data_IF_748304426855
#
_entry.id   IF_748304426855
#
_cell.length_a   1.000
_cell.length_b   1.000
_cell.length_c   1.000
_cell.angle_alpha   90.00
_cell.angle_beta   90.00
_cell.angle_gamma   90.00
#
_symmetry.space_group_name_H-M   'P 1'
#
loop_
_entity.id
_entity.type
_entity.pdbx_description
1 polymer ?
#
# COMPACT_ATOMS: atom_id res chain seq x y z
N UNK A 1 11.92 7.49 4.44
CA UNK A 1 12.25 6.52 3.30
C UNK A 1 13.16 5.54 4.65
N UNK A 2 13.27 4.60 3.61
CA UNK A 2 14.48 3.65 4.29
C UNK A 2 13.80 2.88 5.48
N UNK A 3 14.84 2.44 6.09
CA UNK A 3 14.27 1.83 7.89
C UNK A 3 14.12 2.68 8.70
N UNK A 4 14.05 3.98 8.58
CA UNK A 4 13.34 4.48 9.25
C UNK A 4 11.95 4.68 9.52
N UNK A 5 10.98 4.70 8.01
CA UNK A 5 9.92 3.86 7.70
C UNK A 5 9.78 2.94 8.11
N UNK A 6 9.85 1.99 7.57
CA UNK A 6 10.17 0.58 8.09
C UNK A 6 10.93 -0.45 7.18
N UNK A 7 11.19 -1.80 8.34
CA UNK A 7 12.82 -2.36 8.02
C UNK A 7 12.25 -3.08 6.32
N UNK A 8 13.25 -2.86 5.46
CA UNK A 8 13.10 -3.99 4.24
C UNK A 8 14.41 -4.88 3.90
N UNK A 9 13.43 -5.86 3.32
CA UNK A 9 14.43 -7.74 3.38
C UNK A 9 15.37 -7.11 2.09
N UNK A 10 15.30 -6.48 1.43
CA UNK A 10 16.41 -6.06 0.43
C UNK A 10 17.16 -4.70 0.16
N UNK A 11 18.23 -4.18 0.08
CA UNK A 11 18.81 -3.46 -0.27
C UNK A 11 18.26 -2.29 -1.57
N UNK A 12 17.66 -3.25 -2.25
CA UNK A 12 17.43 -3.30 -3.50
C UNK A 12 15.77 -2.23 -3.57
N UNK A 13 15.17 -2.35 -2.14
CA UNK A 13 13.75 -2.06 -2.08
C UNK A 13 14.41 -0.54 -1.70
N UNK A 14 15.07 -0.34 -0.47
CA UNK A 14 15.71 0.57 -0.06
C UNK A 14 16.10 1.67 -0.99
N UNK A 15 16.75 1.46 -2.19
CA UNK A 15 17.53 2.21 -3.13
C UNK A 15 16.18 2.10 -3.73
N UNK A 16 15.32 2.18 -4.29
CA UNK A 16 14.18 2.11 -5.06
C UNK A 16 13.29 3.14 -4.22
N UNK A 17 13.19 2.97 -3.08
CA UNK A 17 11.75 3.84 -1.98
C UNK A 17 13.11 5.65 -2.02
N UNK A 18 14.24 5.16 -1.75
CA UNK A 18 15.03 6.68 -1.89
C UNK A 18 14.93 7.26 -2.88
N UNK A 19 14.95 6.67 -3.73
CA UNK A 19 15.25 7.45 -5.05
C UNK A 19 13.91 8.31 -5.43
N UNK A 20 12.98 7.32 -5.17
CA UNK A 20 11.59 8.05 -5.36
C UNK A 20 11.43 9.34 -4.32
N UNK A 21 11.64 9.11 -3.18
CA UNK A 21 11.67 10.08 -1.86
C UNK A 21 12.41 11.23 -2.68
N UNK A 22 13.94 11.36 -2.97
CA UNK A 22 14.66 12.51 -3.38
C UNK A 22 14.08 12.86 -4.06
N UNK A 23 13.25 12.14 -5.84
CA UNK A 23 12.81 13.00 -6.76
C UNK A 23 11.38 13.87 -6.34
N UNK A 24 10.78 13.18 -5.19
CA UNK A 24 10.05 14.14 -4.89
C UNK A 24 10.44 14.90 -3.72
N UNK A 25 11.02 15.24 -2.93
CA UNK A 25 11.84 16.38 -2.38
C UNK A 25 12.34 17.22 -3.19
N UNK A 26 13.22 17.06 -4.58
CA UNK A 26 13.75 18.11 -5.03
C UNK A 26 12.55 18.83 -6.21
N UNK A 27 11.61 18.08 -6.29
CA UNK A 27 10.25 18.39 -6.86
C UNK A 27 9.92 19.95 -6.40
N UNK A 28 9.52 19.03 -4.89
CA UNK A 28 8.80 20.37 -4.10
C UNK A 28 9.87 21.38 -3.59
N UNK A 29 10.90 21.29 -3.38
CA UNK A 29 12.04 22.09 -3.56
C UNK A 29 12.00 22.87 -4.45
N UNK A 30 12.29 22.93 -5.73
CA UNK A 30 12.42 23.39 -6.83
C UNK A 30 11.02 24.38 -7.47
N UNK A 31 10.51 24.44 -5.99
CA UNK A 31 8.26 24.97 -6.28
C UNK A 31 7.87 24.10 -7.66
N UNK A 32 8.17 23.31 -8.66
CA UNK A 32 7.60 22.63 -9.52
C UNK A 32 6.69 21.96 -8.97
N UNK A 33 5.56 21.80 -8.96
CA UNK A 33 4.06 20.87 -9.05
C UNK A 33 4.61 19.47 -9.87
N UNK A 34 5.06 18.63 -9.03
CA UNK A 34 5.62 17.27 -9.81
C UNK A 34 5.36 17.20 -11.36
N UNK A 35 6.02 17.33 -12.42
CA UNK A 35 6.18 16.08 -13.38
C UNK A 35 7.43 15.85 -13.01
N UNK A 36 7.60 14.89 -12.23
CA UNK A 36 8.15 14.04 -12.73
C UNK A 36 7.45 12.62 -12.98
N UNK A 37 7.91 11.92 -13.02
CA UNK A 37 7.02 10.10 -13.54
C UNK A 37 6.80 9.67 -12.31
N UNK A 38 6.55 10.53 -10.99
CA UNK A 38 5.49 10.68 -9.86
C UNK A 38 3.80 11.05 -10.49
N UNK A 39 2.83 10.22 -10.54
CA UNK A 39 1.77 9.95 -11.19
C UNK A 39 1.42 11.44 -10.60
N UNK A 40 0.78 12.61 -11.49
CA UNK A 40 0.61 13.75 -11.34
C UNK A 40 -0.70 13.87 -10.20
N UNK A 41 -0.78 14.73 -9.23
CA UNK A 41 -1.80 14.49 -8.01
C UNK A 41 -2.72 14.92 -8.80
N UNK A 42 -4.03 13.94 -8.99
CA UNK A 42 -5.10 13.71 -9.18
C UNK A 42 -5.82 14.82 -8.75
N UNK A 43 -5.83 15.51 -7.54
CA UNK A 43 -6.56 15.39 -6.15
C UNK A 43 -7.38 14.66 -5.69
N UNK A 44 -6.98 13.40 -5.97
CA UNK A 44 -6.95 11.67 -4.66
C UNK A 44 -6.35 12.20 -3.71
N UNK A 45 -7.22 12.06 -2.65
CA UNK A 45 -6.57 11.39 -1.35
C UNK A 45 -7.34 10.86 -0.79
N UNK A 46 -6.84 9.10 -0.71
CA UNK A 46 -7.09 8.16 -0.16
C UNK A 46 -6.09 7.73 1.28
N UNK A 47 -6.95 7.10 2.47
CA UNK A 47 -5.93 7.27 3.47
C UNK A 47 -6.12 5.56 3.59
N UNK A 48 -4.87 4.85 3.56
CA UNK A 48 -5.08 3.61 3.90
C UNK A 48 -4.79 2.86 5.62
N UNK A 49 -5.28 2.16 5.76
CA UNK A 49 -5.27 1.88 7.13
C UNK A 49 -5.31 -0.10 7.56
N UNK A 50 -4.11 -0.22 8.23
CA UNK A 50 -4.38 -2.05 8.59
C UNK A 50 -5.45 -2.58 8.63
N UNK A 51 -5.70 -3.73 8.78
CA UNK A 51 -6.90 -4.23 9.33
C UNK A 51 -6.50 -6.03 9.67
N UNK A 52 -6.76 -6.54 10.32
CA UNK A 52 -7.00 -8.09 10.47
C UNK A 52 -5.70 -8.36 11.29
N UNK A 53 -4.92 -9.24 10.76
CA UNK A 53 -2.97 -9.75 11.63
C UNK A 53 -2.10 -8.74 10.84
N UNK A 54 -2.89 -7.76 9.73
CA UNK A 54 -1.07 -6.36 9.05
C UNK A 54 -0.99 -5.53 10.34
N UNK A 55 -0.06 -5.15 10.58
CA UNK A 55 0.97 -4.34 11.60
C UNK A 55 1.33 -3.17 11.13
N UNK A 56 1.01 -2.79 9.70
CA UNK A 56 0.75 -1.78 8.93
C UNK A 56 0.46 -1.66 7.68
N UNK A 57 0.47 -0.55 7.38
CA UNK A 57 0.11 -0.71 5.59
C UNK A 57 0.91 0.90 4.85
N UNK A 58 1.29 0.65 4.01
CA UNK A 58 2.62 1.63 3.32
C UNK A 58 2.41 1.87 1.50
N UNK A 59 2.30 2.36 1.48
CA UNK A 59 1.84 4.20 1.95
C UNK A 59 0.62 4.05 2.79
N UNK A 60 0.47 4.85 3.55
CA UNK A 60 -0.52 5.31 4.40
C UNK A 60 -1.57 6.56 3.59
N UNK A 61 -0.84 7.10 2.52
CA UNK A 61 -1.75 7.53 1.82
C UNK A 61 -1.77 7.83 0.24
N UNK A 62 -2.99 7.83 -0.41
CA UNK A 62 -2.25 7.41 -2.02
C UNK A 62 -3.27 8.79 -2.22
N UNK A 63 -2.27 9.49 -3.55
CA UNK A 63 -2.92 10.82 -4.07
C UNK A 63 -2.93 10.57 -5.52
N UNK A 64 -2.63 9.37 -6.09
CA UNK A 64 -2.72 9.28 -7.29
C UNK A 64 -3.57 7.96 -7.70
N UNK A 65 -4.26 8.08 -9.07
CA UNK A 65 -4.87 7.21 -9.38
C UNK A 65 -3.97 6.18 -10.23
N UNK A 66 -2.82 5.15 -9.81
CA UNK A 66 -1.88 4.94 -10.65
C UNK A 66 -1.88 2.91 -9.75
N UNK A 67 -1.07 2.51 -10.43
CA UNK A 67 -0.66 0.80 -9.87
C UNK A 67 0.38 1.33 -8.81
N UNK A 68 -0.70 1.15 -7.29
CA UNK A 68 0.51 1.52 -6.16
C UNK A 68 0.88 -0.14 -5.37
N UNK A 69 1.66 -0.37 -4.65
CA UNK A 69 2.14 -1.44 -4.39
C UNK A 69 2.12 -1.12 -2.61
N UNK A 70 1.45 -1.61 -2.19
CA UNK A 70 0.89 -1.34 -0.45
C UNK A 70 2.45 -2.68 -0.05
N UNK A 71 3.23 -2.00 0.95
CA UNK A 71 3.65 -3.02 1.75
C UNK A 71 3.50 -2.91 3.24
N UNK A 72 3.32 -4.29 3.62
CA UNK A 72 3.00 -4.50 4.98
C UNK A 72 3.63 -5.79 5.55
N UNK A 73 3.34 -5.61 6.81
CA UNK A 73 3.76 -6.78 7.88
C UNK A 73 2.75 -7.72 8.72
N UNK A 74 2.63 -8.61 9.04
CA UNK A 74 1.92 -9.58 9.75
C UNK A 74 2.25 -9.35 11.17
N UNK A 75 1.63 -9.37 11.74
CA UNK A 75 1.88 -9.74 13.69
C UNK A 75 1.93 -11.00 13.56
N UNK A 76 1.37 -11.80 13.57
CA UNK A 76 1.72 -13.06 13.66
C UNK A 76 1.96 -13.87 12.69
N UNK A 77 2.78 -15.50 12.44
CA UNK A 77 2.62 -16.67 11.56
C UNK A 77 1.20 -16.82 11.48
N UNK A 78 0.71 -17.35 9.54
CA UNK A 78 -0.53 -17.92 9.52
C UNK A 78 -0.11 -18.92 8.18
N UNK A 79 -0.46 -19.95 8.15
CA UNK A 79 -0.30 -20.80 7.26
C UNK A 79 -1.40 -20.25 5.72
N UNK A 80 -2.81 -20.14 5.83
CA UNK A 80 -3.69 -19.59 5.30
C UNK A 80 -4.30 -18.33 5.41
N UNK A 81 -4.28 -17.33 4.57
CA UNK A 81 -4.81 -15.89 5.00
C UNK A 81 -4.84 -15.33 3.55
N UNK A 82 -5.82 -14.70 3.70
CA UNK A 82 -5.97 -13.70 2.25
C UNK A 82 -5.81 -11.95 2.44
N UNK A 83 -5.33 -11.56 1.80
CA UNK A 83 -5.21 -9.96 1.59
C UNK A 83 -6.36 -9.47 0.85
N UNK A 84 -6.80 -8.43 1.30
CA UNK A 84 -8.19 -7.70 0.73
C UNK A 84 -8.43 -6.36 0.77
N UNK A 85 -8.48 -5.92 0.17
CA UNK A 85 -8.74 -4.53 0.40
C UNK A 85 -10.28 -3.93 0.00
N UNK A 86 -10.78 -3.40 1.18
CA UNK A 86 -12.19 -2.95 1.48
C UNK A 86 -12.38 -1.33 1.89
N UNK A 87 -13.45 -1.04 1.11
CA UNK A 87 -13.82 0.44 1.18
C UNK A 87 -15.17 0.30 2.18
N UNK A 88 -15.39 0.82 3.07
CA UNK A 88 -16.72 1.14 4.10
C UNK A 88 -17.67 -0.47 3.90
N UNK A 89 -16.56 -1.04 4.25
CA UNK A 89 -16.49 -2.78 4.83
C UNK A 89 -17.16 -3.49 3.25
N UNK A 90 -17.32 -3.18 1.93
CA UNK A 90 -17.15 -3.35 0.57
C UNK A 90 -15.84 -4.06 0.44
N UNK A 91 -15.77 -5.46 -0.09
CA UNK A 91 -14.74 -5.71 -0.78
C UNK A 91 -14.04 -5.69 -2.30
N UNK A 92 -13.14 -4.55 -2.29
CA UNK A 92 -13.31 -4.33 -4.10
C UNK A 92 -11.94 -4.95 -4.36
N UNK A 93 -11.35 -5.47 -3.57
CA UNK A 93 -9.91 -6.67 -4.07
C UNK A 93 -9.31 -7.51 -3.14
N UNK A 94 -9.53 -8.86 -3.71
CA UNK A 94 -8.63 -10.16 -2.99
C UNK A 94 -7.55 -10.41 -3.17
N UNK A 95 -6.33 -10.64 -2.62
CA UNK A 95 -5.48 -11.70 -3.33
C UNK A 95 -5.57 -13.30 -3.16
N UNK A 96 -4.55 -13.66 -3.91
CA UNK A 96 -4.62 -15.34 -3.35
C UNK A 96 -4.55 -15.94 -1.63
N UNK A 97 -4.53 -16.77 -1.31
CA UNK A 97 -4.61 -17.16 -0.42
C UNK A 97 -3.20 -17.84 -0.16
N UNK A 98 -2.37 -17.78 1.36
CA UNK A 98 -0.99 -17.95 1.09
C UNK A 98 -0.37 -17.57 2.84
N UNK A 99 0.78 -18.63 3.00
CA UNK A 99 1.06 -18.24 3.92
C UNK A 99 1.82 -17.08 4.25
N UNK A 100 1.88 -16.36 5.78
CA UNK A 100 2.73 -14.85 5.37
C UNK A 100 3.20 -15.21 7.02
N UNK A 101 4.08 -14.50 6.77
CA UNK A 101 5.32 -14.38 8.36
C UNK A 101 5.77 -12.83 9.12
N UNK A 102 6.01 -12.57 10.01
CA UNK A 102 6.23 -11.41 10.41
C UNK A 102 7.89 -11.08 10.08
N UNK A 103 8.49 -11.96 9.76
CA UNK A 103 9.89 -11.88 9.32
C UNK A 103 9.97 -11.59 7.84
N UNK A 104 8.84 -11.27 7.27
CA UNK A 104 9.21 -11.11 5.47
C UNK A 104 7.98 -9.69 5.14
N UNK A 105 8.79 -8.85 4.76
CA UNK A 105 8.37 -7.70 4.30
C UNK A 105 7.53 -8.06 3.01
N UNK A 106 6.01 -7.75 2.79
CA UNK A 106 4.96 -8.44 1.75
C UNK A 106 4.46 -7.17 0.89
N UNK A 107 4.56 -7.21 -0.14
CA UNK A 107 4.16 -6.27 -1.37
C UNK A 107 3.17 -6.98 -1.57
N UNK A 108 1.87 -6.30 -2.37
CA UNK A 108 0.47 -6.21 -2.68
C UNK A 108 0.32 -4.83 -4.11
N UNK A 109 -0.11 -5.45 -5.09
CA UNK A 109 -0.18 -4.95 -5.90
C UNK A 109 -1.92 -4.13 -5.86
N UNK A 110 -2.02 -2.96 -5.42
CA UNK A 110 -3.40 -2.48 -5.46
C UNK A 110 -3.34 -1.21 -7.25
N UNK A 111 -4.42 -2.64 -7.99
CA UNK A 111 -4.67 -1.93 -9.37
C UNK A 111 -4.93 -0.02 -9.21
N UNK A 112 -4.45 0.34 -10.28
CA UNK A 112 -5.43 1.49 -10.58
C UNK A 112 -7.37 1.81 -10.38
N UNK A 113 -7.48 0.87 -11.56
CA UNK A 113 -8.68 0.51 -11.01
C UNK A 113 -9.64 0.53 -9.81
N UNK A 114 -9.17 -0.59 -8.58
CA UNK A 114 -9.48 -0.69 -7.65
C UNK A 114 -9.42 0.85 -6.61
N UNK A 115 -8.42 1.83 -7.15
CA UNK A 115 -8.21 2.98 -6.48
C UNK A 115 -9.33 4.15 -7.19
N UNK A 116 -9.73 3.77 -8.49
CA UNK A 116 -10.94 4.46 -9.17
C UNK A 116 -12.61 4.41 -8.71
N UNK A 117 -12.25 2.86 -8.32
CA UNK A 117 -13.67 2.45 -8.05
C UNK A 117 -14.19 2.91 -6.18
N UNK A 118 -12.98 3.05 -5.38
CA UNK A 118 -12.82 3.19 -3.88
C UNK A 118 -13.21 4.97 -3.84
N UNK A 119 -12.97 5.94 -4.91
CA UNK A 119 -13.11 7.13 -5.24
C UNK A 119 -14.43 7.27 -5.83
N UNK A 120 -15.26 6.48 -6.77
CA UNK A 120 -16.54 6.39 -7.35
C UNK A 120 -17.49 5.98 -6.21
N UNK A 121 -17.21 5.29 -5.22
CA UNK A 121 -17.84 5.15 -3.91
C UNK A 121 -17.97 6.35 -3.35
N UNK A 122 -17.19 7.42 -3.20
CA UNK A 122 -16.45 8.57 -2.30
C UNK A 122 -16.42 8.29 -1.25
N UNK A 123 -15.38 7.44 -1.23
CA UNK A 123 -14.46 6.87 -0.04
C UNK A 123 -13.63 7.78 0.38
N UNK A 124 -12.94 7.86 1.44
CA UNK A 124 -11.79 8.71 1.84
C UNK A 124 -11.31 7.81 2.55
N UNK A 125 -11.32 6.74 2.81
CA UNK A 125 -10.39 5.96 3.26
C UNK A 125 -10.35 4.14 2.54
N UNK A 126 -9.56 3.75 2.66
CA UNK A 126 -9.84 1.86 2.10
C UNK A 126 -8.51 1.31 3.09
N UNK A 127 -9.33 -0.05 3.22
CA UNK A 127 -8.71 -1.27 4.33
C UNK A 127 -7.88 -2.13 3.75
N UNK A 128 -6.57 -2.43 4.29
CA UNK A 128 -5.59 -3.40 3.50
C UNK A 128 -6.23 -4.63 5.13
N UNK A 129 -6.72 -5.33 4.54
CA UNK A 129 -7.11 -6.42 5.82
C UNK A 129 -6.25 -7.94 5.27
N UNK A 130 -5.95 -8.50 6.12
CA UNK A 130 -5.16 -9.73 6.42
C UNK A 130 -5.80 -10.35 7.12
N UNK A 131 -6.42 -11.96 6.61
CA UNK A 131 -7.36 -12.49 7.55
C UNK A 131 -7.11 -13.81 7.20
N UNK A 132 -6.68 -14.54 8.21
CA UNK A 132 -6.73 -15.53 8.21
C UNK A 132 -7.92 -16.54 7.48
N UNK A 133 -7.40 -17.26 6.71
CA UNK A 133 -8.70 -18.35 6.55
C UNK A 133 -8.96 -19.72 6.60
N UNK A 134 -9.67 -20.38 7.52
CA UNK A 134 -10.08 -21.09 8.37
C UNK A 134 -10.29 -22.29 7.60
N UNK A 135 -9.56 -23.30 7.56
CA UNK A 135 -9.62 -24.53 6.67
C UNK A 135 -10.71 -25.59 7.23
N UNK A 136 -11.79 -25.46 6.42
CA UNK A 136 -12.83 -26.07 6.58
C UNK A 136 -12.84 -27.64 6.32
#
# INVERSE_FOLDING_TARGET
>A
CGNVLHVHDLADNVTTESERAGAAAAAYALGGGAETDAVADTGCELTVSPAGIAGYALPGRITAVALTKLNFRVRRPVDAACVRILADGEELFAGKVRAFKPSVMESFPLPAKVIQRALDLGVSKIVLSVDPVEEA
#
